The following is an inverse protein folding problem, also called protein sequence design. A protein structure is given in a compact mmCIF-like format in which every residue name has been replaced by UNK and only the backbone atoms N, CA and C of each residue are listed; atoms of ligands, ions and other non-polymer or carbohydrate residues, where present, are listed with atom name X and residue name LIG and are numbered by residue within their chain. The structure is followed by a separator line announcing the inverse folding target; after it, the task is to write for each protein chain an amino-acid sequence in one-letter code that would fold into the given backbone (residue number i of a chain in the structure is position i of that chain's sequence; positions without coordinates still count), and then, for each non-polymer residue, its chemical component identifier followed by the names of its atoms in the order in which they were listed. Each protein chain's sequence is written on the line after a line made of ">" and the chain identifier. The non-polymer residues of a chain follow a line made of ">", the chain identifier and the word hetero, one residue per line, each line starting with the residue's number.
data_IF_108272010396
#
_entry.id   IF_108272010396
#
_cell.length_a   1.000
_cell.length_b   1.000
_cell.length_c   1.000
_cell.angle_alpha   90.00
_cell.angle_beta   90.00
_cell.angle_gamma   90.00
#
_symmetry.space_group_name_H-M   'P 1'
#
loop_
_entity.id
_entity.type
_entity.pdbx_description
1 polymer ?
#
# COMPACT_ATOMS: atom_id res chain seq x y z
N UNK A 1 -11.53 4.20 8.89
CA UNK A 1 -10.77 4.09 7.68
C UNK A 1 -10.54 2.32 7.74
N UNK A 2 -10.37 1.44 8.65
CA UNK A 2 -10.86 0.27 9.02
C UNK A 2 -11.81 -0.43 8.54
N UNK A 3 -13.18 0.27 9.28
CA UNK A 3 -14.23 -0.59 8.90
C UNK A 3 -15.00 0.03 7.62
N UNK A 4 -14.94 1.09 6.99
CA UNK A 4 -15.04 1.64 5.94
C UNK A 4 -14.46 0.38 5.01
N UNK A 5 -13.29 -0.04 4.70
CA UNK A 5 -13.09 -0.78 3.78
C UNK A 5 -13.95 -2.40 3.95
N UNK A 6 -14.28 -2.45 5.18
CA UNK A 6 -14.74 -4.03 5.78
C UNK A 6 -16.43 -3.40 5.27
N UNK A 7 -16.76 -1.96 4.98
CA UNK A 7 -18.41 -2.11 4.73
C UNK A 7 -18.18 -1.88 3.37
N UNK A 8 -17.35 -1.59 2.52
CA UNK A 8 -17.49 -1.22 0.95
C UNK A 8 -16.74 -2.02 -0.02
N UNK A 9 -16.18 -3.09 0.62
CA UNK A 9 -15.36 -4.36 -0.27
C UNK A 9 -16.60 -5.39 -0.58
N UNK A 10 -15.95 -5.93 -1.62
CA UNK A 10 -16.78 -6.73 -2.13
C UNK A 10 -16.03 -7.89 -2.58
N UNK A 11 -14.36 -8.04 -1.95
CA UNK A 11 -13.78 -9.23 -1.88
C UNK A 11 -13.97 -9.83 -0.59
N UNK A 12 -13.99 -11.26 -0.39
CA UNK A 12 -14.13 -12.02 0.62
C UNK A 12 -12.95 -11.86 1.28
N UNK A 13 -11.95 -12.00 0.55
CA UNK A 13 -10.42 -11.55 1.24
C UNK A 13 -10.16 -10.52 2.34
N UNK A 14 -10.68 -9.86 1.84
CA UNK A 14 -11.30 -8.40 2.65
C UNK A 14 -12.37 -8.30 3.64
N UNK A 15 -13.20 -9.03 3.16
CA UNK A 15 -14.61 -9.22 4.28
C UNK A 15 -14.32 -10.18 5.14
N UNK A 16 -13.97 -11.34 4.72
CA UNK A 16 -13.92 -12.50 5.62
C UNK A 16 -12.92 -13.02 6.52
N UNK A 17 -11.68 -12.96 5.80
CA UNK A 17 -10.10 -12.98 6.39
C UNK A 17 -9.56 -12.02 6.58
N UNK A 18 -10.20 -10.67 6.40
CA UNK A 18 -9.93 -9.24 7.24
C UNK A 18 -8.38 -9.28 6.42
N UNK A 19 -7.29 -9.39 5.26
CA UNK A 19 -6.15 -9.43 4.96
C UNK A 19 -6.44 -7.79 4.26
N UNK A 20 -6.39 -7.07 4.81
CA UNK A 20 -5.54 -5.44 4.73
C UNK A 20 -5.07 -4.60 6.24
N UNK A 21 -4.77 -3.82 6.27
CA UNK A 21 -4.00 -3.12 7.42
C UNK A 21 -4.45 -1.56 7.24
N UNK A 22 -4.67 -0.57 8.28
CA UNK A 22 -4.71 0.80 7.79
C UNK A 22 -3.46 1.29 9.01
N UNK A 23 -3.01 2.54 8.61
CA UNK A 23 -2.14 3.07 9.30
C UNK A 23 -2.12 4.53 8.94
N UNK A 24 -1.88 5.35 9.99
CA UNK A 24 -1.04 6.34 10.05
C UNK A 24 0.54 6.76 10.37
N UNK A 25 1.43 7.59 9.49
CA UNK A 25 2.42 8.07 10.24
C UNK A 25 2.40 9.70 9.89
N UNK A 26 3.72 9.59 10.37
CA UNK A 26 3.56 11.10 10.62
C UNK A 26 4.42 11.74 9.21
N UNK A 27 4.60 13.27 9.41
CA UNK A 27 4.85 13.73 8.23
C UNK A 27 6.73 13.60 7.33
N UNK A 28 7.23 12.94 8.23
CA UNK A 28 8.15 11.97 7.26
C UNK A 28 8.12 10.66 7.18
N UNK A 29 6.89 10.16 7.36
CA UNK A 29 6.48 8.77 6.95
C UNK A 29 7.18 7.84 7.81
N UNK A 30 6.86 8.05 9.14
CA UNK A 30 7.50 7.30 10.35
C UNK A 30 5.98 7.07 11.17
N UNK A 31 5.55 5.68 11.20
CA UNK A 31 4.85 4.85 11.92
C UNK A 31 4.19 5.22 13.26
N UNK A 32 3.04 6.37 13.40
CA UNK A 32 2.52 6.33 14.55
C UNK A 32 1.45 5.41 14.79
N UNK A 33 0.36 4.92 14.48
CA UNK A 33 -0.63 3.67 14.52
C UNK A 33 -0.73 3.19 13.34
N UNK A 34 -1.03 1.61 13.77
CA UNK A 34 -1.91 1.09 13.04
C UNK A 34 -2.92 0.26 13.43
N UNK A 35 -3.68 0.44 12.33
CA UNK A 35 -5.90 -0.69 12.10
C UNK A 35 -5.72 -1.32 11.94
N UNK A 36 -6.11 -2.99 12.67
CA UNK A 36 -6.39 -4.17 12.17
C UNK A 36 -5.27 -4.72 11.40
N UNK A 37 -3.77 -5.20 11.80
CA UNK A 37 -2.75 -5.50 11.88
C UNK A 37 -2.36 -6.82 11.73
N UNK A 38 -2.26 -7.34 10.26
CA UNK A 38 -1.61 -8.51 10.21
C UNK A 38 0.35 -8.02 10.59
N UNK A 39 0.60 -9.25 11.20
CA UNK A 39 2.26 -9.37 11.28
C UNK A 39 2.92 -8.58 9.56
N UNK A 40 2.26 -9.20 9.13
CA UNK A 40 3.25 -8.91 7.24
C UNK A 40 3.23 -7.59 7.08
N UNK A 41 1.81 -6.81 7.47
CA UNK A 41 1.78 -5.42 7.00
C UNK A 41 2.77 -4.51 8.17
N UNK A 42 2.50 -4.85 9.04
CA UNK A 42 3.45 -4.22 9.93
C UNK A 42 4.82 -3.75 9.61
N UNK A 43 5.50 -4.40 8.92
CA UNK A 43 6.65 -4.55 8.12
C UNK A 43 6.68 -3.49 7.19
N UNK A 44 5.62 -4.05 6.26
CA UNK A 44 5.61 -3.79 4.89
C UNK A 44 5.49 -2.56 4.54
N UNK A 45 4.15 -1.79 4.98
CA UNK A 45 3.68 -0.37 5.31
C UNK A 45 5.12 0.73 5.24
N UNK A 46 5.60 0.27 6.13
CA UNK A 46 6.82 1.72 6.51
C UNK A 46 7.75 1.32 5.53
N UNK A 47 8.02 0.46 4.68
CA UNK A 47 9.05 0.17 3.89
C UNK A 47 8.63 0.36 2.42
N UNK A 48 7.10 0.44 2.12
CA UNK A 48 6.71 1.01 0.89
C UNK A 48 6.20 2.29 0.95
N UNK A 49 5.76 2.87 2.13
CA UNK A 49 5.75 4.16 2.36
C UNK A 49 7.11 4.76 2.02
N UNK A 50 8.28 4.82 3.22
CA UNK A 50 9.96 4.84 2.10
C UNK A 50 10.26 5.09 1.06
N UNK A 51 9.81 3.80 0.56
CA UNK A 51 9.79 4.26 -1.20
C UNK A 51 9.01 5.04 -1.87
N UNK A 52 7.92 5.10 -1.52
CA UNK A 52 7.11 6.02 -2.24
C UNK A 52 7.75 7.59 -1.79
N UNK A 53 8.43 7.98 -0.60
CA UNK A 53 8.90 8.59 -0.26
C UNK A 53 10.21 8.90 -0.61
N UNK A 54 10.69 8.30 -1.20
CA UNK A 54 12.23 8.59 -2.02
C UNK A 54 12.07 8.71 -3.29
N UNK A 55 10.64 8.38 -4.34
CA UNK A 55 10.62 9.05 -5.44
C UNK A 55 10.02 10.32 -5.27
N UNK A 56 9.00 10.53 -4.61
CA UNK A 56 7.87 11.26 -4.70
C UNK A 56 8.08 12.42 -3.68
N UNK A 57 8.94 12.45 -2.89
CA UNK A 57 8.80 13.73 -1.25
C UNK A 57 8.94 14.62 -1.68
N UNK A 58 9.82 14.78 -2.34
CA UNK A 58 9.94 16.47 -3.02
C UNK A 58 8.77 16.63 -3.78
N UNK A 59 7.88 15.67 -4.63
CA UNK A 59 6.90 16.20 -5.15
C UNK A 59 5.77 16.45 -5.14
N UNK A 60 5.78 15.55 -3.96
CA UNK A 60 4.05 15.56 -3.23
C UNK A 60 3.48 16.77 -3.07
N UNK A 61 2.04 17.14 -3.23
CA UNK A 61 1.11 18.12 -3.07
C UNK A 61 0.07 17.86 -2.30
N UNK A 62 -0.29 18.77 -1.58
CA UNK A 62 -1.82 18.33 -1.38
C UNK A 62 -3.07 18.17 -2.13
N UNK A 63 -3.70 16.92 -2.07
CA UNK A 63 -4.58 16.38 -3.27
C UNK A 63 -4.01 14.92 -3.55
N UNK A 64 -2.58 14.84 -3.54
CA UNK A 64 -1.90 13.77 -4.50
C UNK A 64 -2.55 12.25 -3.76
N UNK A 65 -2.49 11.01 -4.06
CA UNK A 65 -3.11 9.78 -3.62
C UNK A 65 -1.41 9.07 -4.59
N UNK A 66 -1.27 8.43 -3.69
CA UNK A 66 0.30 7.14 -4.31
C UNK A 66 -0.19 5.81 -4.27
N UNK A 67 -0.17 5.06 -4.99
CA UNK A 67 -0.45 3.51 -5.53
C UNK A 67 0.84 2.93 -5.85
N UNK A 68 1.12 1.93 -4.60
CA UNK A 68 2.05 0.63 -5.25
C UNK A 68 2.09 -0.60 -4.95
N UNK A 69 2.65 -1.47 -5.52
CA UNK A 69 2.80 -2.99 -5.39
C UNK A 69 4.44 -3.59 -5.72
N UNK A 70 5.42 -2.54 -5.84
CA UNK A 70 6.59 -3.14 -6.36
C UNK A 70 7.43 -3.71 -4.73
N UNK A 71 7.23 -5.50 -5.17
CA UNK A 71 7.74 -6.38 -4.05
C UNK A 71 9.25 -5.86 -4.12
N UNK A 72 10.16 -4.68 -5.29
CA UNK A 72 11.30 -4.88 -5.20
C UNK A 72 11.95 -3.45 -4.81
N UNK A 73 10.50 -3.32 -4.51
CA UNK A 73 11.07 -1.13 -3.74
C UNK A 73 10.04 -1.32 -2.54
N UNK A 74 9.51 -2.25 -1.54
CA UNK A 74 9.34 -1.64 -0.40
C UNK A 74 8.06 -2.68 -0.49
N UNK A 75 7.32 -2.85 -1.54
CA UNK A 75 6.35 -3.84 -1.02
C UNK A 75 6.11 -5.19 -0.79
N UNK A 76 5.53 -6.02 -0.49
CA UNK A 76 5.58 -7.43 0.40
C UNK A 76 5.22 -8.50 -0.97
N UNK A 77 4.92 -8.26 -1.81
CA UNK A 77 4.51 -9.12 -2.83
C UNK A 77 3.04 -8.71 -3.31
N UNK A 78 2.96 -8.64 -4.99
CA UNK A 78 2.68 -8.22 -6.05
C UNK A 78 0.81 -7.90 -5.59
N UNK A 79 0.48 -9.15 -4.73
CA UNK A 79 -1.12 -8.75 -4.77
C UNK A 79 -1.38 -7.74 -3.86
N UNK A 80 -0.40 -7.26 -3.18
CA UNK A 80 -0.59 -6.31 -1.84
C UNK A 80 -0.66 -5.08 -2.54
N UNK A 81 -1.50 -4.33 -2.39
CA UNK A 81 -1.80 -2.66 -3.16
C UNK A 81 -1.87 -2.14 -1.79
N UNK A 82 -0.61 -1.11 -1.91
CA UNK A 82 -0.13 -0.08 -1.09
C UNK A 82 -0.92 1.35 -1.78
N UNK A 83 -2.22 2.12 -0.85
CA UNK A 83 -2.04 3.34 -0.73
C UNK A 83 -1.72 4.25 -0.04
N UNK A 84 -1.09 5.37 -0.02
CA UNK A 84 -0.92 6.47 0.38
C UNK A 84 -1.51 7.78 -0.20
N UNK A 85 -1.94 8.53 1.14
CA UNK A 85 -2.44 9.65 1.09
C UNK A 85 -1.66 11.08 2.09
N UNK A 86 -0.86 11.96 1.39
CA UNK A 86 -0.50 13.04 2.60
C UNK A 86 -1.50 13.60 2.70
N UNK A 87 -1.41 13.78 3.89
CA UNK A 87 -2.34 14.77 4.79
C UNK A 87 -1.33 15.86 5.06
N UNK A 88 -2.29 17.47 4.48
CA UNK A 88 -1.89 18.94 4.58
C UNK A 88 -2.65 19.24 5.27
N UNK A 89 -1.94 20.74 6.12
CA UNK A 89 -2.53 21.44 7.02
C UNK A 89 -1.91 22.91 6.68
N UNK A 90 -2.54 23.80 5.95
CA UNK A 90 -1.89 24.84 6.08
C UNK A 90 -0.55 25.29 5.21
N UNK A 91 -0.67 24.52 3.92
CA UNK A 91 0.51 24.10 2.90
C UNK A 91 1.28 23.07 3.53
N UNK A 92 1.10 22.52 5.20
CA UNK A 92 2.58 21.88 5.30
C UNK A 92 1.88 20.18 5.76
N UNK A 93 3.09 19.69 4.95
CA UNK A 93 2.27 17.81 5.24
C UNK A 93 2.36 17.82 6.75
N UNK A 94 1.06 17.59 7.71
CA UNK A 94 1.51 17.01 8.64
C UNK A 94 1.48 15.16 8.66
N UNK A 95 0.99 14.70 8.17
CA UNK A 95 0.60 12.82 8.31
C UNK A 95 0.63 11.92 6.75
N UNK A 96 0.64 10.92 6.65
CA UNK A 96 0.51 10.10 5.47
C UNK A 96 -1.08 9.01 6.24
N UNK A 97 -2.12 9.22 5.68
CA UNK A 97 -3.16 8.02 6.01
C UNK A 97 -2.32 6.88 4.65
N UNK A 98 -2.23 5.60 4.94
CA UNK A 98 -1.93 4.45 4.29
C UNK A 98 -2.93 3.47 4.90
N UNK A 99 -3.14 2.89 3.42
CA UNK A 99 -3.63 1.52 3.89
C UNK A 99 -3.13 0.24 2.58
N UNK A 100 -2.96 -0.75 3.01
CA UNK A 100 -3.08 -2.45 2.36
C UNK A 100 -3.96 -3.06 2.05
N UNK A 101 -4.26 -3.45 0.88
CA UNK A 101 -5.43 -4.38 0.44
C UNK A 101 -4.97 -4.92 -0.14
N UNK A 102 -5.45 -6.66 0.39
CA UNK A 102 -4.69 -7.43 -0.31
C UNK A 102 -6.16 -7.79 -1.61
N UNK A 103 -5.10 -8.51 -3.13
CA UNK A 103 -6.10 -8.32 -4.12
C UNK A 103 -5.94 -10.03 -4.92
N UNK A 104 -6.58 -10.76 -4.83
CA UNK A 104 -6.70 -12.37 -4.87
C UNK A 104 -6.64 -12.39 -6.54
N UNK A 105 -6.23 -11.32 -7.35
CA UNK A 105 -5.46 -11.33 -8.56
C UNK A 105 -5.03 -9.98 -9.36
N UNK A 106 -4.08 -10.09 -9.47
CA UNK A 106 -3.32 -8.85 -10.77
C UNK A 106 -2.87 -8.89 -12.29
N UNK A 107 -3.67 -10.20 -12.58
CA UNK A 107 -3.35 -10.57 -14.05
C UNK A 107 -2.17 -11.21 -14.75
N UNK A 108 -1.65 -11.96 -13.12
CA UNK A 108 -0.24 -12.76 -13.72
C UNK A 108 -0.70 -14.04 -14.47
N UNK A 109 0.40 -14.82 -14.87
CA UNK A 109 0.36 -15.93 -15.94
C UNK A 109 -0.74 -17.03 -15.13
N UNK A 110 -0.16 -16.89 -13.75
CA UNK A 110 -0.16 -18.20 -12.91
C UNK A 110 -1.09 -17.64 -11.50
N UNK A 111 -2.42 -18.34 -11.20
CA UNK A 111 -3.16 -18.31 -10.10
C UNK A 111 -2.33 -18.57 -9.07
N UNK A 112 -1.39 -18.16 -8.61
CA UNK A 112 -0.68 -18.66 -7.33
C UNK A 112 0.20 -17.19 -6.48
N UNK A 113 -0.26 -17.39 -5.54
CA UNK A 113 0.08 -16.15 -4.62
C UNK A 113 1.11 -15.76 -3.82
N UNK A 114 2.10 -16.94 -4.16
CA UNK A 114 3.24 -17.18 -3.30
C UNK A 114 4.58 -16.69 -4.25
N UNK A 115 5.44 -16.18 -3.08
CA UNK A 115 7.03 -15.69 -3.51
C UNK A 115 7.92 -16.37 -4.24
N UNK A 116 7.95 -17.35 -4.63
CA UNK A 116 8.81 -18.43 -5.74
C UNK A 116 8.85 -17.93 -6.85
N UNK A 117 7.40 -18.01 -7.63
CA UNK A 117 7.08 -17.59 -8.45
C UNK A 117 7.26 -16.08 -8.96
N UNK A 118 7.42 -15.18 -8.19
CA UNK A 118 6.80 -14.00 -8.75
C UNK A 118 8.44 -13.41 -9.24
N UNK A 119 9.98 -13.90 -8.91
CA UNK A 119 10.58 -13.88 -9.16
C UNK A 119 11.37 -14.07 -10.56
N UNK A 120 10.29 -14.92 -10.85
CA UNK A 120 11.15 -15.27 -12.64
C UNK A 120 9.22 -15.49 -13.69
N UNK A 121 9.03 -14.52 -12.93
CA UNK A 121 7.51 -14.27 -14.15
C UNK A 121 6.74 -12.72 -13.48
N UNK A 122 7.45 -11.94 -13.04
CA UNK A 122 6.98 -10.55 -12.75
C UNK A 122 6.82 -10.01 -14.27
N UNK A 123 6.32 -9.48 -15.02
CA UNK A 123 6.16 -8.49 -15.69
C UNK A 123 6.22 -7.00 -15.09
N UNK A 124 7.07 -6.28 -15.88
CA UNK A 124 6.72 -4.70 -15.02
C UNK A 124 5.58 -4.08 -14.86
N UNK A 125 4.48 -4.92 -16.44
CA UNK A 125 3.28 -4.44 -16.55
C UNK A 125 2.38 -4.42 -15.27
N UNK A 126 2.59 -5.33 -14.34
CA UNK A 126 1.80 -5.78 -13.42
C UNK A 126 2.41 -4.93 -11.89
N UNK A 127 3.69 -4.20 -11.94
CA UNK A 127 4.58 -3.78 -10.89
C UNK A 127 4.12 -1.86 -11.19
N UNK A 128 3.80 -1.09 -9.98
CA UNK A 128 3.39 0.06 -10.51
C UNK A 128 3.52 0.69 -8.99
N UNK A 129 4.48 2.06 -9.14
CA UNK A 129 4.61 3.16 -8.24
C UNK A 129 4.44 4.23 -9.00
N UNK A 130 2.95 5.22 -8.49
CA UNK A 130 2.54 5.99 -9.27
C UNK A 130 1.43 6.97 -8.64
N UNK A 131 1.71 8.29 -8.86
CA UNK A 131 0.65 9.02 -8.69
C UNK A 131 -0.85 9.20 -9.10
N UNK A 132 -1.55 8.98 -9.14
CA UNK A 132 -3.10 8.94 -9.44
C UNK A 132 -3.73 10.07 -9.88
N UNK A 133 -3.97 11.08 -8.73
CA UNK A 133 -4.44 12.49 -8.78
C UNK A 133 -3.34 13.44 -8.33
#
# INVERSE_FOLDING_TARGET
>A
MAVTITRTTYSGVLKDNMDFSTAFADADGKMVAQGLTLPGHLGSIPTALAATMRHYGETMAPGDVFIMNDPFDGGMHLPDIFVFKPIYRDGVRLAFAATICHHTDVGGVLLVPTHLTQRKFIKKDYVFSVKVL
#
